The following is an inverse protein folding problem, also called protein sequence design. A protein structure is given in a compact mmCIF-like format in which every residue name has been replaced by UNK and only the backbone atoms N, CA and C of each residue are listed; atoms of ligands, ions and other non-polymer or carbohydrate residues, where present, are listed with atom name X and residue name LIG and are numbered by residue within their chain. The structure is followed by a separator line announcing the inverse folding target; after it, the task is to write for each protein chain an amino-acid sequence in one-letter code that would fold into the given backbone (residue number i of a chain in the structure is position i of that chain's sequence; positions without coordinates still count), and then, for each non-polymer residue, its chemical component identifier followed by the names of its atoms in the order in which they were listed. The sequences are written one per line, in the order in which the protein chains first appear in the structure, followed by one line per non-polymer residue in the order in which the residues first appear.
data_IF_758511122909
#
_entry.id   IF_758511122909
#
_cell.length_a   1.000
_cell.length_b   1.000
_cell.length_c   1.000
_cell.angle_alpha   90.00
_cell.angle_beta   90.00
_cell.angle_gamma   90.00
#
_symmetry.space_group_name_H-M   'P 1'
#
loop_
_entity.id
_entity.type
_entity.pdbx_description
1 polymer ?
#
# COMPACT_ATOMS: atom_id res chain seq x y z
N UNK A 1 15.18 -42.31 1.17
CA UNK A 1 14.55 -40.76 0.88
C UNK A 1 15.00 -40.21 1.91
N UNK A 2 16.02 -39.14 1.84
CA UNK A 2 16.80 -37.76 3.05
C UNK A 2 15.75 -36.89 3.52
N UNK A 3 15.32 -37.51 4.25
CA UNK A 3 14.25 -37.24 5.12
C UNK A 3 14.80 -35.35 5.68
N UNK A 4 14.00 -34.27 4.93
CA UNK A 4 14.40 -32.87 5.74
C UNK A 4 14.75 -32.94 6.80
N UNK A 5 15.25 -32.62 7.87
CA UNK A 5 15.47 -32.81 9.19
C UNK A 5 14.56 -31.39 10.17
N UNK A 6 13.63 -31.69 10.70
CA UNK A 6 13.16 -30.41 11.79
C UNK A 6 14.27 -29.32 11.95
N UNK A 7 14.96 -29.50 11.84
CA UNK A 7 16.65 -28.57 12.44
C UNK A 7 16.71 -27.59 11.56
N UNK A 8 16.58 -27.68 9.91
CA UNK A 8 16.51 -27.32 9.02
C UNK A 8 15.48 -26.33 8.74
N UNK A 9 14.08 -26.90 8.94
CA UNK A 9 13.32 -25.84 9.06
C UNK A 9 13.20 -24.88 10.26
N UNK A 10 13.52 -24.93 11.26
CA UNK A 10 13.69 -24.23 12.40
C UNK A 10 15.20 -22.92 11.92
N UNK A 11 15.65 -23.42 11.48
CA UNK A 11 16.93 -22.97 10.70
C UNK A 11 16.49 -21.79 9.78
N UNK A 12 16.04 -22.44 8.74
CA UNK A 12 15.34 -21.56 7.71
C UNK A 12 14.29 -20.55 8.27
N UNK A 13 13.68 -20.85 9.65
CA UNK A 13 12.63 -19.95 9.99
C UNK A 13 13.39 -18.50 10.74
N UNK A 14 14.79 -19.40 10.80
CA UNK A 14 15.39 -18.00 12.25
C UNK A 14 16.64 -17.20 10.94
N UNK A 15 16.06 -17.63 10.05
CA UNK A 15 17.11 -17.24 9.02
C UNK A 15 16.32 -15.88 8.32
N UNK A 16 14.48 -16.23 8.25
CA UNK A 16 13.38 -15.59 7.72
C UNK A 16 13.66 -15.85 6.17
N UNK A 17 13.70 -17.06 6.03
CA UNK A 17 13.53 -17.51 4.45
C UNK A 17 12.18 -18.40 4.63
N UNK A 18 11.55 -18.68 5.20
CA UNK A 18 9.92 -19.09 5.38
C UNK A 18 8.80 -17.98 5.62
N UNK A 19 9.27 -17.53 4.16
CA UNK A 19 8.17 -16.35 3.77
C UNK A 19 6.96 -17.70 3.31
N UNK A 20 5.70 -17.24 3.58
CA UNK A 20 4.37 -17.46 3.02
C UNK A 20 4.69 -17.80 1.77
N UNK A 21 4.02 -19.26 1.45
CA UNK A 21 3.94 -19.62 -0.23
C UNK A 21 2.96 -18.40 -0.57
N UNK A 22 3.76 -17.31 -1.77
CA UNK A 22 3.30 -16.04 -1.98
C UNK A 22 3.70 -14.37 -2.00
N UNK A 23 4.08 -14.63 -1.01
CA UNK A 23 4.67 -13.48 -0.70
C UNK A 23 5.51 -12.86 -1.11
N UNK A 24 5.03 -12.04 -2.84
CA UNK A 24 6.53 -11.41 -3.10
C UNK A 24 7.11 -10.42 -2.22
N UNK A 25 8.44 -10.17 -2.48
CA UNK A 25 8.69 -9.25 -1.83
C UNK A 25 7.97 -7.94 -2.59
N UNK A 26 7.51 -6.97 -1.82
CA UNK A 26 6.68 -5.93 -2.71
C UNK A 26 7.62 -5.17 -3.58
N UNK A 27 7.94 -4.68 -4.51
CA UNK A 27 8.78 -3.98 -5.43
C UNK A 27 8.56 -2.66 -4.89
N UNK A 28 9.96 -2.02 -4.86
CA UNK A 28 9.86 -0.28 -4.73
C UNK A 28 9.16 0.17 -5.93
N UNK A 29 8.61 -0.20 -6.92
CA UNK A 29 7.64 0.02 -7.55
C UNK A 29 6.31 0.15 -7.05
N UNK A 30 5.98 -1.17 -6.68
CA UNK A 30 5.16 -1.22 -6.13
C UNK A 30 4.05 -0.27 -4.77
N UNK A 31 5.09 -0.31 -4.19
CA UNK A 31 5.05 1.22 -2.66
C UNK A 31 5.35 2.42 -3.97
N UNK A 32 5.74 2.80 -4.48
CA UNK A 32 5.61 4.13 -5.12
C UNK A 32 4.34 4.48 -6.05
N UNK A 33 3.70 3.38 -6.43
CA UNK A 33 2.46 3.45 -7.05
C UNK A 33 1.10 3.21 -5.73
N UNK A 34 1.43 2.58 -4.90
CA UNK A 34 1.08 2.62 -3.61
C UNK A 34 0.93 4.43 -3.10
N UNK A 35 1.89 4.78 -2.63
CA UNK A 35 2.10 6.23 -2.37
C UNK A 35 1.13 7.30 -3.20
N UNK A 36 1.83 6.99 -5.03
CA UNK A 36 1.02 7.73 -5.50
C UNK A 36 -0.50 7.40 -5.81
N UNK A 37 -0.47 6.29 -5.69
CA UNK A 37 -2.33 6.58 -5.48
C UNK A 37 -3.13 7.29 -3.90
N UNK A 38 -2.51 7.07 -3.02
CA UNK A 38 -2.86 8.02 -1.88
C UNK A 38 -2.62 9.36 -2.08
N UNK A 39 -1.79 9.89 -2.84
CA UNK A 39 -1.51 10.86 -2.77
C UNK A 39 -2.72 11.58 -3.95
N UNK A 40 -2.73 10.88 -5.12
CA UNK A 40 -4.20 11.20 -5.86
C UNK A 40 -5.45 11.28 -5.15
N UNK A 41 -5.83 9.99 -4.41
CA UNK A 41 -7.09 10.12 -3.33
C UNK A 41 -6.95 11.60 -2.89
N UNK A 42 -6.34 12.32 -1.75
CA UNK A 42 -6.18 12.88 -1.05
C UNK A 42 -6.15 14.75 -1.84
N UNK A 43 -5.71 14.35 -2.69
CA UNK A 43 -5.66 15.57 -3.74
C UNK A 43 -6.79 15.63 -4.66
N UNK A 44 -7.58 14.81 -4.50
CA UNK A 44 -9.20 14.50 -5.32
C UNK A 44 -10.01 15.19 -4.24
N UNK A 45 -9.84 14.09 -2.96
CA UNK A 45 -10.73 15.02 -1.85
C UNK A 45 -10.28 16.76 -1.62
N UNK A 46 -9.37 17.37 -1.76
CA UNK A 46 -9.14 18.26 -1.10
C UNK A 46 -9.58 19.10 -2.58
N UNK A 47 -9.95 18.70 -3.48
CA UNK A 47 -10.14 19.46 -4.82
C UNK A 47 -11.83 19.67 -4.80
N UNK A 48 -12.31 18.54 -4.00
CA UNK A 48 -13.68 18.57 -4.20
C UNK A 48 -14.31 18.65 -3.45
N UNK A 49 -13.67 19.25 -1.92
CA UNK A 49 -13.78 20.07 -0.99
C UNK A 49 -13.88 21.72 -1.36
N UNK A 50 -13.13 21.80 -2.21
CA UNK A 50 -12.96 23.10 -2.49
C UNK A 50 -13.89 23.96 -3.57
N UNK A 51 -14.31 22.86 -4.54
CA UNK A 51 -15.82 22.72 -5.36
C UNK A 51 -16.78 23.29 -5.20
N UNK A 52 -16.86 22.14 -3.68
CA UNK A 52 -18.27 22.61 -2.69
C UNK A 52 -18.30 23.90 -1.89
N UNK A 53 -17.31 24.40 -1.61
CA UNK A 53 -16.58 25.50 -1.15
C UNK A 53 -17.19 27.18 -2.00
N UNK A 54 -16.49 26.85 -3.34
CA UNK A 54 -16.87 27.34 -4.30
C UNK A 54 -18.57 27.94 -4.53
N UNK A 55 -18.96 26.78 -5.03
CA UNK A 55 -20.26 27.04 -5.15
C UNK A 55 -21.28 27.17 -4.11
N UNK A 56 -20.74 27.07 -2.97
CA UNK A 56 -21.63 27.59 -1.90
C UNK A 56 -21.27 29.32 -1.84
N UNK A 57 -20.18 29.36 -2.05
CA UNK A 57 -19.76 31.38 -2.30
C UNK A 57 -20.53 31.64 -3.50
N UNK A 58 -20.44 31.24 -4.70
CA UNK A 58 -21.22 31.66 -5.67
C UNK A 58 -22.83 32.06 -5.46
N UNK A 59 -23.24 31.45 -4.69
CA UNK A 59 -24.85 31.13 -4.38
C UNK A 59 -25.50 32.50 -3.42
N UNK A 60 -24.39 32.88 -2.44
CA UNK A 60 -24.45 33.71 -1.56
C UNK A 60 -23.87 35.02 -2.45
N UNK A 61 -23.19 35.17 -3.42
CA UNK A 61 -23.07 36.17 -4.10
C UNK A 61 -23.80 37.12 -4.85
N UNK A 62 -25.00 36.13 -5.01
CA UNK A 62 -26.25 37.10 -6.51
C UNK A 62 -27.17 37.59 -5.06
#
# INVERSE_FOLDING_TARGET
MPGQSISNWVKAEQEGKLGGAGTKPVSADQMELSRLRAEVARLKMERDILKKACAYFAKDST
#
